data_IF_711914610105
#
_entry.id   IF_711914610105
#
_cell.length_a   1.000
_cell.length_b   1.000
_cell.length_c   1.000
_cell.angle_alpha   90.00
_cell.angle_beta   90.00
_cell.angle_gamma   90.00
#
_symmetry.space_group_name_H-M   'P 1'
#
loop_
_entity.id
_entity.type
_entity.pdbx_description
1 polymer ?
#
# COMPACT_ATOMS: atom_id res chain seq x y z
N UNK A 1 -26.54 1.11 1.06
CA UNK A 1 -24.83 0.48 0.39
C UNK A 1 -25.86 -0.02 -1.12
N UNK A 2 -25.36 1.37 -1.80
CA UNK A 2 -25.15 0.87 -3.17
C UNK A 2 -23.93 -0.92 -3.68
N UNK A 3 -25.07 -1.80 -4.05
CA UNK A 3 -24.58 -2.80 -4.11
C UNK A 3 -23.51 -2.82 -5.98
N UNK A 4 -22.26 -2.30 -5.84
CA UNK A 4 -21.68 -1.80 -7.47
C UNK A 4 -21.79 -3.25 -7.88
N UNK A 5 -22.37 -2.90 -9.24
CA UNK A 5 -22.83 -4.18 -10.18
C UNK A 5 -21.66 -4.50 -10.55
N UNK A 6 -21.91 -5.87 -11.00
CA UNK A 6 -20.42 -6.10 -11.45
C UNK A 6 -19.85 -5.56 -12.95
N UNK A 7 -20.58 -5.12 -13.52
CA UNK A 7 -19.83 -4.31 -14.87
C UNK A 7 -19.47 -3.09 -14.59
N UNK A 8 -19.94 -2.79 -13.15
CA UNK A 8 -19.61 -0.69 -12.89
C UNK A 8 -17.98 -1.42 -12.22
N UNK A 9 -18.27 -2.42 -11.40
CA UNK A 9 -16.61 -3.10 -11.06
C UNK A 9 -15.96 -3.05 -11.99
N UNK A 10 -15.87 -3.78 -13.09
CA UNK A 10 -15.18 -4.11 -14.39
C UNK A 10 -14.44 -2.76 -14.91
N UNK A 11 -15.21 -1.71 -14.99
CA UNK A 11 -15.14 -0.40 -15.72
C UNK A 11 -14.19 0.12 -14.56
N UNK A 12 -14.46 0.35 -13.90
CA UNK A 12 -13.62 0.47 -12.35
C UNK A 12 -12.40 0.27 -12.23
N UNK A 13 -12.23 -1.16 -12.51
CA UNK A 13 -10.62 -1.90 -12.72
C UNK A 13 -10.34 -1.49 -13.99
N UNK A 14 -10.43 -1.67 -14.87
CA UNK A 14 -10.19 -1.41 -15.78
C UNK A 14 -9.29 0.23 -16.09
N UNK A 15 -9.94 1.45 -15.63
CA UNK A 15 -9.85 2.49 -15.60
C UNK A 15 -8.72 2.43 -14.60
N UNK A 16 -8.31 1.75 -13.12
CA UNK A 16 -7.31 1.78 -12.47
C UNK A 16 -6.45 1.35 -13.46
N UNK A 17 -6.07 0.06 -14.37
CA UNK A 17 -5.04 -0.73 -15.28
C UNK A 17 -4.87 0.28 -15.93
N UNK A 18 -5.38 1.40 -16.51
CA UNK A 18 -4.96 2.31 -18.01
C UNK A 18 -4.19 3.61 -16.85
N UNK A 19 -4.91 4.06 -16.20
CA UNK A 19 -4.24 4.68 -14.66
C UNK A 19 -3.21 4.52 -14.76
N UNK A 20 -2.74 3.26 -14.04
CA UNK A 20 -1.55 2.41 -13.63
C UNK A 20 -0.51 2.29 -14.62
N UNK A 21 -0.74 2.40 -16.28
CA UNK A 21 0.06 1.97 -17.30
C UNK A 21 0.82 3.35 -17.35
N UNK A 22 -0.02 4.15 -17.40
CA UNK A 22 0.57 5.61 -17.60
C UNK A 22 1.01 6.19 -16.87
N UNK A 23 0.84 6.03 -15.55
CA UNK A 23 1.69 6.36 -14.19
C UNK A 23 3.26 5.61 -14.54
N UNK A 24 3.44 4.23 -14.90
CA UNK A 24 4.28 3.64 -15.05
C UNK A 24 4.88 4.05 -16.45
N UNK A 25 4.43 4.26 -17.31
CA UNK A 25 5.30 4.75 -18.55
C UNK A 25 5.95 6.63 -17.86
N UNK A 26 5.42 7.00 -16.95
CA UNK A 26 6.04 8.62 -16.77
C UNK A 26 6.76 8.06 -15.69
N UNK A 27 6.53 7.45 -14.98
CA UNK A 27 7.98 7.16 -13.90
C UNK A 27 9.17 6.44 -14.61
N UNK A 28 8.89 5.70 -15.80
CA UNK A 28 10.16 5.27 -16.53
C UNK A 28 10.64 6.29 -17.37
N UNK A 29 9.98 7.05 -18.29
CA UNK A 29 10.30 8.20 -18.71
C UNK A 29 11.29 8.85 -17.53
N UNK A 30 10.66 9.43 -16.90
CA UNK A 30 11.86 10.23 -15.57
C UNK A 30 12.96 9.55 -15.26
N UNK A 31 12.83 8.26 -15.23
CA UNK A 31 14.07 7.55 -14.35
C UNK A 31 15.26 7.17 -15.85
N UNK A 32 14.80 7.31 -17.22
CA UNK A 32 15.78 7.31 -17.87
C UNK A 32 16.44 8.72 -17.94
N UNK A 33 15.33 9.70 -18.09
CA UNK A 33 15.75 11.11 -17.86
C UNK A 33 16.77 11.60 -16.59
N UNK A 34 16.41 10.65 -15.73
CA UNK A 34 17.59 10.88 -14.48
C UNK A 34 18.80 10.05 -14.44
N UNK A 35 18.49 9.35 -15.31
CA UNK A 35 19.84 7.83 -15.24
C UNK A 35 21.05 9.22 -16.34
N UNK A 36 20.98 10.08 -17.36
CA UNK A 36 21.60 10.83 -18.33
C UNK A 36 21.76 12.15 -17.28
N UNK A 37 21.07 12.66 -16.24
CA UNK A 37 21.13 13.72 -15.83
C UNK A 37 21.93 13.45 -13.90
N UNK A 38 22.46 12.39 -13.64
CA UNK A 38 23.19 11.98 -12.35
C UNK A 38 21.96 12.50 -11.22
N UNK A 39 21.09 11.95 -11.40
CA UNK A 39 20.50 12.50 -9.82
C UNK A 39 20.65 11.53 -8.63
N UNK A 40 20.53 11.95 -7.41
CA UNK A 40 20.95 11.79 -6.45
C UNK A 40 20.58 9.73 -6.29
N UNK A 41 21.02 8.93 -5.70
CA UNK A 41 20.93 7.48 -6.11
C UNK A 41 19.97 7.22 -5.01
N UNK A 42 19.59 7.93 -3.53
CA UNK A 42 18.46 8.05 -2.82
C UNK A 42 17.43 7.78 -3.61
N UNK A 43 17.40 8.80 -4.72
CA UNK A 43 16.04 9.04 -5.22
C UNK A 43 15.79 8.25 -6.61
N UNK A 44 16.56 7.58 -7.28
CA UNK A 44 16.55 6.85 -8.16
C UNK A 44 16.00 5.84 -7.53
N UNK A 45 17.07 5.16 -6.40
CA UNK A 45 16.19 3.69 -5.28
C UNK A 45 14.49 4.02 -5.08
N UNK A 46 14.38 5.31 -4.99
CA UNK A 46 12.72 5.48 -4.62
C UNK A 46 11.92 5.19 -5.35
N UNK A 47 12.34 5.67 -6.82
CA UNK A 47 11.69 5.47 -8.18
C UNK A 47 11.48 4.29 -9.06
N UNK A 48 12.54 3.39 -8.72
CA UNK A 48 12.62 1.94 -9.05
C UNK A 48 11.26 1.13 -7.99
N UNK A 49 11.78 1.34 -6.88
CA UNK A 49 10.49 0.59 -5.58
C UNK A 49 9.50 1.70 -6.59
N UNK A 50 8.91 2.26 -6.57
CA UNK A 50 7.54 2.74 -6.44
C UNK A 50 6.80 2.08 -8.38
N UNK A 51 8.11 2.16 -9.06
CA UNK A 51 8.32 1.53 -10.48
C UNK A 51 7.46 -0.02 -10.26
N UNK A 52 8.77 -0.42 -9.54
CA UNK A 52 8.26 -2.36 -9.23
C UNK A 52 6.66 -2.38 -9.04
N UNK A 53 6.40 -1.60 -7.70
CA UNK A 53 4.96 -1.05 -7.08
C UNK A 53 3.62 -1.38 -8.09
N UNK A 54 3.88 -0.21 -8.56
CA UNK A 54 2.90 -0.03 -9.71
C UNK A 54 2.78 -0.74 -10.86
N UNK A 55 3.92 -1.33 -11.59
CA UNK A 55 3.93 -2.17 -12.37
C UNK A 55 3.36 -3.68 -11.88
N UNK A 56 3.74 -4.32 -10.78
CA UNK A 56 2.94 -5.41 -9.92
C UNK A 56 1.69 -5.85 -9.77
N UNK A 57 1.04 -4.37 -9.50
CA UNK A 57 0.13 -4.14 -9.27
C UNK A 57 -1.03 -3.97 -10.59
N UNK A 58 -0.58 -3.48 -11.54
CA UNK A 58 -1.04 -3.41 -12.95
C UNK A 58 -0.98 -4.55 -13.59
N UNK A 59 0.07 -5.39 -13.43
CA UNK A 59 -0.33 -6.75 -14.09
C UNK A 59 -1.43 -7.55 -13.22
N UNK A 60 -1.70 -7.47 -12.19
CA UNK A 60 -2.26 -8.16 -10.82
C UNK A 60 -3.24 -7.79 -11.78
N UNK A 61 -4.07 -6.75 -11.91
CA UNK A 61 -5.12 -6.48 -12.17
C UNK A 61 -5.82 -7.08 -13.34
N UNK A 62 -4.54 -6.72 -14.48
CA UNK A 62 -4.48 -7.30 -15.85
C UNK A 62 -4.93 -8.39 -16.27
N UNK A 63 -4.29 -9.33 -14.99
CA UNK A 63 -4.30 -10.93 -15.18
C UNK A 63 -6.01 -11.00 -15.00
N UNK A 64 -6.80 -10.07 -13.78
CA UNK A 64 -7.37 -10.56 -13.17
C UNK A 64 -8.92 -10.17 -14.25
N UNK A 65 -8.52 -9.19 -15.46
CA UNK A 65 -9.29 -8.92 -15.79
C UNK A 65 -9.65 -9.82 -17.16
N UNK A 66 -8.57 -10.44 -17.54
CA UNK A 66 -8.54 -11.38 -18.39
C UNK A 66 -9.01 -12.48 -18.27
N UNK A 67 -9.32 -13.43 -16.81
CA UNK A 67 -9.91 -14.43 -16.59
C UNK A 67 -10.99 -14.71 -15.60
N UNK A 68 -12.27 -14.62 -16.12
CA UNK A 68 -13.34 -14.55 -15.34
C UNK A 68 -13.55 -15.08 -13.83
N UNK A 69 -12.81 -16.22 -13.60
CA UNK A 69 -12.80 -16.70 -12.19
C UNK A 69 -11.99 -16.27 -11.64
N UNK A 70 -11.01 -15.36 -12.02
CA UNK A 70 -9.85 -14.41 -11.19
C UNK A 70 -10.63 -12.88 -10.85
N UNK A 71 -11.22 -12.03 -11.91
CA UNK A 71 -12.02 -11.19 -11.76
C UNK A 71 -13.21 -11.58 -10.50
N UNK A 72 -13.81 -12.85 -10.34
CA UNK A 72 -14.87 -12.77 -9.58
C UNK A 72 -14.51 -13.27 -8.27
N UNK A 73 -13.18 -13.75 -8.15
CA UNK A 73 -12.00 -13.72 -6.68
C UNK A 73 -12.33 -12.70 -6.61
N UNK A 74 -11.39 -12.05 -7.03
CA UNK A 74 -11.13 -10.30 -6.24
C UNK A 74 -12.67 -9.28 -6.28
N UNK A 75 -13.85 -9.87 -7.20
CA UNK A 75 -14.70 -9.07 -7.05
C UNK A 75 -15.23 -9.82 -5.70
N UNK A 76 -15.35 -10.93 -5.08
CA UNK A 76 -15.55 -11.30 -3.82
C UNK A 76 -15.01 -11.09 -2.57
N UNK A 77 -14.03 -10.76 -2.92
CA UNK A 77 -12.77 -10.47 -1.75
C UNK A 77 -12.96 -9.07 -1.53
N UNK A 78 -13.16 -8.63 -2.76
CA UNK A 78 -13.79 -6.82 -2.03
C UNK A 78 -14.91 -6.31 -1.65
N UNK A 79 -16.12 -7.19 -2.30
CA UNK A 79 -17.32 -7.06 -1.80
C UNK A 79 -17.69 -7.98 -0.68
N UNK A 80 -17.20 -8.74 0.25
CA UNK A 80 -16.89 -9.33 1.48
C UNK A 80 -17.17 -8.15 2.51
N UNK A 81 -18.19 -8.48 3.08
CA UNK A 81 -18.25 -7.20 4.28
C UNK A 81 -17.69 -8.23 5.66
N UNK A 82 -17.01 -9.68 5.40
CA UNK A 82 -16.16 -10.21 6.41
C UNK A 82 -14.97 -9.61 6.06
N UNK A 83 -13.88 -9.38 5.06
CA UNK A 83 -12.90 -8.49 4.57
C UNK A 83 -13.07 -7.11 5.30
N UNK A 84 -14.00 -6.20 4.82
CA UNK A 84 -14.36 -4.46 5.08
C UNK A 84 -14.45 -5.07 6.84
N UNK A 85 -15.11 -5.74 7.33
CA UNK A 85 -14.92 -5.59 9.14
C UNK A 85 -13.70 -6.14 9.61
N UNK A 86 -12.66 -6.81 9.16
CA UNK A 86 -11.52 -6.97 9.76
C UNK A 86 -10.59 -5.97 9.55
N UNK A 87 -10.70 -5.25 7.93
CA UNK A 87 -9.91 -4.05 7.76
C UNK A 87 -10.46 -2.73 8.68
N UNK A 88 -11.93 -2.57 8.86
CA UNK A 88 -11.95 -1.59 9.79
C UNK A 88 -11.33 -1.90 11.55
N UNK A 89 -11.99 -2.98 11.94
CA UNK A 89 -11.41 -3.63 12.81
C UNK A 89 -9.58 -3.07 13.10
N UNK A 90 -9.04 -3.71 12.06
CA UNK A 90 -6.95 -3.65 11.88
C UNK A 90 -7.17 -2.38 11.82
N UNK A 91 -7.64 -1.28 11.45
CA UNK A 91 -7.50 -0.17 11.20
C UNK A 91 -7.70 0.69 12.58
N UNK A 92 -8.49 0.52 13.37
CA UNK A 92 -8.92 1.23 14.61
C UNK A 92 -8.20 0.65 15.53
N UNK A 93 -7.37 -0.91 15.58
CA UNK A 93 -6.25 -1.31 16.71
C UNK A 93 -5.16 -0.67 15.93
N UNK A 94 -4.67 -0.50 15.22
CA UNK A 94 -3.68 0.09 14.35
C UNK A 94 -3.51 1.36 14.85
N UNK A 95 -4.84 2.55 14.99
CA UNK A 95 -4.39 3.90 15.13
C UNK A 95 -3.86 3.45 16.52
N UNK A 96 -4.55 2.92 17.74
CA UNK A 96 -4.46 2.91 19.02
C UNK A 96 -3.44 2.37 19.12
N UNK A 97 -2.65 1.35 18.72
CA UNK A 97 -1.29 0.92 18.92
C UNK A 97 0.04 2.44 18.32
N UNK A 98 -0.14 2.42 17.31
CA UNK A 98 0.47 3.86 16.74
C UNK A 98 0.21 4.76 18.05
N UNK A 99 -0.91 5.29 18.44
CA UNK A 99 -1.29 6.59 19.50
C UNK A 99 -0.36 6.26 20.91
N UNK A 100 -0.35 5.06 21.09
CA UNK A 100 0.35 4.57 22.46
C UNK A 100 1.70 4.60 22.07
N UNK A 101 2.01 3.70 21.25
CA UNK A 101 3.69 3.65 20.67
C UNK A 101 4.43 5.09 20.78
N UNK A 102 3.42 6.09 20.56
CA UNK A 102 4.17 7.43 20.01
C UNK A 102 3.97 7.73 21.78
N UNK A 103 3.14 7.99 22.30
CA UNK A 103 3.18 8.17 23.98
C UNK A 103 4.28 7.76 24.71
N UNK A 104 4.30 6.40 24.31
CA UNK A 104 5.45 5.48 24.80
C UNK A 104 6.85 6.38 24.38
N UNK A 105 6.95 6.40 23.24
CA UNK A 105 8.35 7.42 22.72
C UNK A 105 8.90 8.25 23.30
N UNK A 106 7.56 9.45 23.52
CA UNK A 106 7.57 10.73 24.02
C UNK A 106 7.98 10.75 25.21
N UNK A 107 7.56 9.71 26.14
CA UNK A 107 7.96 9.78 27.85
C UNK A 107 9.77 9.11 27.54
N UNK A 108 9.83 8.16 26.69
CA UNK A 108 10.85 7.95 26.64
C UNK A 108 12.62 8.36 26.05
N UNK A 109 11.88 9.54 24.94
CA UNK A 109 12.73 10.49 24.46
C UNK A 109 12.93 11.34 25.19
N UNK A 110 12.79 11.84 26.60
CA UNK A 110 13.08 12.88 28.09
C UNK A 110 14.18 12.03 28.33
N UNK A 111 14.36 10.85 28.23
CA UNK A 111 15.09 9.76 29.24
C UNK A 111 16.57 10.24 28.46
N UNK A 112 15.97 9.51 26.92
CA UNK A 112 17.01 9.24 26.18
C UNK A 112 17.15 9.88 24.51
N UNK A 113 18.48 10.79 24.60
CA UNK A 113 18.37 11.20 23.34
C UNK A 113 18.35 10.57 21.98
N UNK A 114 17.01 10.42 20.96
CA UNK A 114 17.13 9.73 20.45
C UNK A 114 17.23 10.75 18.96
N UNK A 115 18.03 10.27 18.45
CA UNK A 115 18.74 11.39 17.35
C UNK A 115 18.57 10.56 15.75
N UNK A 116 17.67 10.39 15.10
CA UNK A 116 17.60 9.66 13.56
C UNK A 116 17.41 10.81 12.68
N UNK A 117 18.06 10.80 11.59
CA UNK A 117 17.62 11.20 10.77
C UNK A 117 16.32 11.23 9.97
N UNK A 118 15.67 12.69 9.50
CA UNK A 118 14.56 12.28 8.97
C UNK A 118 14.24 11.20 7.78
N UNK A 119 15.30 10.55 7.04
CA UNK A 119 14.84 9.38 6.36
C UNK A 119 14.87 8.59 6.93
N UNK A 120 15.81 8.16 7.65
CA UNK A 120 16.14 7.08 8.40
C UNK A 120 14.52 6.87 9.63
N UNK A 121 14.32 7.70 9.74
CA UNK A 121 12.87 8.01 10.72
C UNK A 121 11.61 7.79 9.79
N UNK A 122 11.22 8.07 8.76
CA UNK A 122 10.44 7.77 7.66
C UNK A 122 10.47 6.73 7.16
N UNK A 123 11.57 5.96 7.06
CA UNK A 123 11.91 4.24 6.60
C UNK A 123 11.59 4.00 7.70
N UNK A 124 11.76 3.87 8.95
CA UNK A 124 11.24 2.82 10.24
C UNK A 124 9.88 2.91 10.38
N UNK A 125 9.25 4.16 10.37
CA UNK A 125 7.94 4.39 10.85
C UNK A 125 7.11 3.52 9.19
N UNK A 126 7.68 4.00 8.13
CA UNK A 126 6.90 3.03 7.21
C UNK A 126 7.18 1.60 7.25
N UNK A 127 7.88 1.46 7.71
CA UNK A 127 8.18 -0.14 7.69
C UNK A 127 7.21 -1.00 9.26
N UNK A 128 7.58 0.32 10.08
CA UNK A 128 6.57 -0.35 11.30
C UNK A 128 5.11 -0.13 11.52
N UNK A 129 4.33 0.54 10.39
CA UNK A 129 2.97 0.52 10.11
C UNK A 129 2.70 -0.22 8.85
N UNK A 130 3.11 -0.35 8.48
CA UNK A 130 3.50 -1.66 7.40
C UNK A 130 3.30 -3.33 8.37
N UNK A 131 4.26 -3.31 8.49
CA UNK A 131 4.22 -4.45 9.70
C UNK A 131 3.46 -4.68 10.67
N UNK A 132 2.74 -4.00 11.58
CA UNK A 132 1.74 -4.03 12.48
C UNK A 132 0.66 -4.13 11.60
N UNK A 133 0.20 -3.46 10.49
CA UNK A 133 -0.87 -3.66 9.45
C UNK A 133 -1.02 -5.21 9.42
N UNK A 134 -0.11 -5.69 8.57
CA UNK A 134 -0.22 -6.91 7.93
C UNK A 134 -0.50 -7.99 9.14
N UNK A 135 0.38 -7.94 10.38
CA UNK A 135 0.64 -8.67 11.55
C UNK A 135 -1.14 -8.91 12.14
N UNK A 136 -1.83 -7.40 12.53
CA UNK A 136 -2.92 -7.36 13.19
C UNK A 136 -4.16 -8.25 11.96
N UNK A 137 -3.74 -7.33 10.45
CA UNK A 137 -4.74 -8.11 9.81
C UNK A 137 -4.74 -9.36 9.25
N UNK A 138 -3.66 -10.20 9.71
CA UNK A 138 -3.17 -11.78 10.18
C UNK A 138 -4.15 -12.31 11.04
N UNK A 139 -4.11 -11.17 12.69
CA UNK A 139 -4.31 -12.15 13.79
C UNK A 139 -5.82 -11.98 14.04
N UNK A 140 -6.28 -11.16 12.91
CA UNK A 140 -7.51 -11.02 12.88
C UNK A 140 -8.39 -11.74 11.67
N UNK A 141 -7.94 -12.20 10.93
CA UNK A 141 -8.69 -13.13 9.87
C UNK A 141 -8.28 -14.58 10.21
N UNK A 142 -7.05 -14.59 11.06
CA UNK A 142 -7.13 -16.40 11.91
C UNK A 142 -8.60 -16.36 12.95
N UNK A 143 -9.12 -15.02 13.41
CA UNK A 143 -9.83 -15.50 14.78
C UNK A 143 -11.40 -14.80 14.47
N UNK A 144 -11.82 -14.17 12.86
CA UNK A 144 -12.89 -13.98 12.46
C UNK A 144 -12.96 -14.99 11.14
#
# INVERSE_FOLDING_TARGET
>A
METLTKQEFRKKLQRKVIVGRILTFIILVELAWSHFHSLDDLQEGVMVGILLGLSLMTIRYNLALRREENFERLYILVTDERNRMIDEKTRTLLFNILLLLAACLSVLSMIFPIILSLNQFLTVTIILVLGLYYLLRFILSKRY
#
